data_IF_755545137551
#
_entry.id   IF_755545137551
#
_cell.length_a   1.000
_cell.length_b   1.000
_cell.length_c   1.000
_cell.angle_alpha   90.00
_cell.angle_beta   90.00
_cell.angle_gamma   90.00
#
_symmetry.space_group_name_H-M   'P 1'
#
loop_
_entity.id
_entity.type
_entity.pdbx_description
1 polymer ?
#
# COMPACT_ATOMS: atom_id res chain seq x y z
N UNK A 1 2.44 -1.84 -4.57
CA UNK A 1 1.95 -2.05 -6.41
C UNK A 1 1.09 -1.81 -6.73
N UNK A 2 0.78 -0.82 -7.76
CA UNK A 2 -0.85 -0.77 -8.37
C UNK A 2 -0.29 -1.20 -9.91
N UNK A 3 -1.49 -2.00 -10.51
CA UNK A 3 -1.17 -2.54 -12.06
C UNK A 3 -2.28 -2.32 -12.76
N UNK A 4 -2.07 -1.51 -13.85
CA UNK A 4 -2.68 -1.86 -15.14
C UNK A 4 -2.74 -3.74 -15.77
N UNK A 5 -3.49 -4.06 -17.15
CA UNK A 5 -3.24 -4.93 -17.75
C UNK A 5 -2.07 -4.79 -18.20
N UNK A 6 -0.90 -5.57 -17.97
CA UNK A 6 0.49 -6.20 -18.53
C UNK A 6 1.07 -4.73 -18.17
N UNK A 7 1.11 -4.03 -17.50
CA UNK A 7 1.81 -3.17 -16.77
C UNK A 7 1.47 -2.34 -15.26
N UNK A 8 2.66 -2.72 -14.55
CA UNK A 8 2.95 -2.73 -12.72
C UNK A 8 3.08 -1.59 -12.76
N UNK A 9 3.21 -0.05 -11.70
CA UNK A 9 3.63 0.72 -10.91
C UNK A 9 4.11 0.51 -9.73
N UNK A 10 5.11 0.60 -9.95
CA UNK A 10 5.94 -0.33 -8.08
C UNK A 10 6.63 0.94 -7.81
N UNK A 11 7.18 1.15 -6.48
CA UNK A 11 8.20 1.92 -6.09
C UNK A 11 9.68 1.22 -4.96
N UNK A 12 10.26 1.42 -5.28
CA UNK A 12 11.50 0.91 -4.41
C UNK A 12 12.27 2.15 -3.70
N UNK A 13 12.45 1.94 -2.54
CA UNK A 13 13.53 2.58 -1.28
C UNK A 13 14.36 1.61 -0.81
N UNK A 14 15.56 2.43 -1.63
CA UNK A 14 17.06 1.45 -1.41
C UNK A 14 17.35 1.73 0.04
N UNK A 15 16.56 3.26 0.92
CA UNK A 15 16.74 2.94 2.10
C UNK A 15 16.18 1.75 3.29
N UNK A 16 15.72 0.94 2.57
CA UNK A 16 14.73 -0.07 3.59
C UNK A 16 15.51 -0.89 4.36
N UNK A 17 16.52 -1.40 3.93
CA UNK A 17 17.41 -2.11 4.54
C UNK A 17 18.11 -1.37 5.59
N UNK A 18 18.30 -0.13 5.60
CA UNK A 18 19.24 0.67 6.48
C UNK A 18 18.03 1.54 7.48
N UNK A 19 17.16 1.63 7.23
CA UNK A 19 15.89 2.68 7.41
C UNK A 19 14.61 2.25 7.25
N UNK A 20 14.01 1.31 7.98
CA UNK A 20 12.44 1.17 7.64
C UNK A 20 11.79 1.48 9.21
N UNK A 21 10.87 3.22 8.92
CA UNK A 21 9.92 3.12 9.59
C UNK A 21 8.81 2.84 10.31
N UNK A 22 8.33 2.04 9.66
CA UNK A 22 7.12 0.55 9.79
C UNK A 22 7.70 -0.20 11.02
N UNK A 23 9.15 -0.33 11.00
CA UNK A 23 9.42 -1.51 11.80
C UNK A 23 10.51 -0.99 12.99
N UNK A 24 10.61 0.11 12.73
CA UNK A 24 11.00 1.13 13.45
C UNK A 24 12.85 0.69 13.61
N UNK A 25 13.10 0.40 12.65
CA UNK A 25 14.95 0.26 12.27
C UNK A 25 15.36 1.46 11.65
N UNK A 26 16.47 1.65 12.22
CA UNK A 26 17.48 2.80 11.72
C UNK A 26 18.83 2.67 12.17
N UNK A 27 19.58 2.26 10.89
CA UNK A 27 21.03 1.83 11.15
C UNK A 27 21.84 2.78 10.40
N UNK A 28 21.22 4.12 10.26
CA UNK A 28 21.81 5.28 9.46
C UNK A 28 23.07 5.45 10.67
N UNK A 29 24.45 5.91 10.15
CA UNK A 29 25.07 6.66 10.41
C UNK A 29 24.97 8.06 10.86
N UNK A 30 25.36 8.65 11.67
CA UNK A 30 24.98 9.86 12.21
C UNK A 30 25.20 10.80 11.07
N UNK A 31 24.37 11.56 10.51
CA UNK A 31 24.74 12.32 9.28
C UNK A 31 24.38 11.89 8.04
N UNK A 32 24.22 10.14 8.02
CA UNK A 32 24.10 9.84 7.23
C UNK A 32 22.31 10.21 6.08
N UNK A 33 22.68 10.22 5.56
CA UNK A 33 20.92 10.71 4.86
C UNK A 33 20.84 8.88 3.26
N UNK A 34 19.85 8.32 3.80
CA UNK A 34 19.69 6.99 2.52
C UNK A 34 19.58 7.57 1.28
N UNK A 35 19.26 7.17 0.25
CA UNK A 35 19.22 7.46 -1.23
C UNK A 35 17.13 7.63 -1.11
N UNK A 36 16.91 8.48 -1.73
CA UNK A 36 15.57 8.72 -1.88
C UNK A 36 14.90 7.29 -2.93
N UNK A 37 13.60 7.17 -2.07
CA UNK A 37 12.57 6.31 -3.37
C UNK A 37 12.42 6.78 -4.84
N UNK A 38 12.44 5.78 -5.83
CA UNK A 38 12.02 5.94 -7.21
C UNK A 38 10.68 5.03 -6.88
N UNK A 39 10.34 5.70 -7.84
CA UNK A 39 8.84 5.08 -8.72
C UNK A 39 9.60 4.39 -9.92
N UNK A 40 8.33 3.49 -10.57
CA UNK A 40 8.92 3.02 -11.94
C UNK A 40 7.64 2.27 -12.04
N UNK A 41 7.62 2.50 -13.74
CA UNK A 41 6.64 1.67 -14.19
C UNK A 41 7.61 0.34 -14.92
N UNK A 42 6.47 -0.39 -15.33
CA UNK A 42 7.06 -2.28 -15.13
C UNK A 42 6.14 -2.66 -16.37
N UNK A 43 6.67 -2.67 -17.68
CA UNK A 43 5.48 -3.32 -18.58
C UNK A 43 6.43 -4.67 -18.82
N UNK A 44 5.19 -5.69 -18.08
CA UNK A 44 6.03 -7.23 -18.12
C UNK A 44 4.88 -7.81 -18.84
N UNK A 45 4.11 -7.24 -19.93
CA UNK A 45 3.85 -8.03 -21.10
C UNK A 45 4.81 -8.05 -21.77
N UNK A 46 6.19 -6.77 -22.36
CA UNK A 46 6.96 -6.84 -22.89
C UNK A 46 7.81 -8.39 -23.04
N UNK A 47 8.45 -8.56 -24.21
CA UNK A 47 9.42 -9.33 -24.22
C UNK A 47 10.47 -8.87 -24.76
N UNK A 48 11.83 -8.42 -24.32
CA UNK A 48 12.10 -8.30 -22.67
C UNK A 48 11.20 -7.68 -21.87
N UNK A 49 10.88 -7.82 -20.45
CA UNK A 49 10.14 -6.83 -19.77
C UNK A 49 11.03 -5.67 -19.84
N UNK A 50 10.43 -4.07 -20.24
CA UNK A 50 10.89 -2.64 -20.24
C UNK A 50 10.20 -2.18 -18.52
N UNK A 51 11.21 -1.71 -17.56
CA UNK A 51 11.45 -1.45 -16.83
C UNK A 51 11.93 0.23 -16.61
N UNK A 52 11.00 0.92 -16.53
CA UNK A 52 11.20 2.82 -16.73
C UNK A 52 10.96 3.08 -14.98
N UNK A 53 12.08 4.29 -14.97
CA UNK A 53 12.27 5.15 -14.02
C UNK A 53 11.76 6.31 -13.96
N UNK A 54 10.12 6.61 -13.42
CA UNK A 54 9.57 7.97 -13.80
C UNK A 54 10.69 9.10 -12.97
N UNK A 55 10.89 10.33 -13.34
CA UNK A 55 11.57 11.56 -13.03
C UNK A 55 10.07 12.42 -12.88
N UNK A 56 10.58 13.40 -11.87
CA UNK A 56 9.43 14.33 -11.05
C UNK A 56 10.52 15.64 -11.17
N UNK A 57 9.86 16.74 -12.48
CA UNK A 57 10.32 18.21 -12.14
C UNK A 57 10.86 18.77 -10.60
N UNK A 58 11.95 18.76 -10.36
CA UNK A 58 12.34 19.05 -8.80
C UNK A 58 12.33 20.88 -8.64
N UNK A 59 11.75 21.93 -10.54
CA UNK A 59 11.90 23.22 -10.03
C UNK A 59 10.41 23.11 -9.37
N UNK A 60 9.35 22.29 -9.72
CA UNK A 60 7.94 22.57 -9.64
C UNK A 60 7.32 21.88 -8.09
N UNK A 61 8.19 20.84 -7.91
CA UNK A 61 8.39 20.39 -6.30
C UNK A 61 9.61 20.50 -5.88
N UNK A 62 9.41 19.45 -4.16
CA UNK A 62 10.33 19.21 -3.73
C UNK A 62 10.42 18.22 -3.23
N UNK A 63 9.40 17.84 -3.20
CA UNK A 63 8.35 16.36 -2.37
C UNK A 63 9.42 15.41 -2.63
N UNK A 64 10.24 15.30 -3.69
CA UNK A 64 11.36 14.10 -4.27
C UNK A 64 12.40 14.09 -3.40
N UNK A 65 13.15 15.21 -2.53
CA UNK A 65 13.89 15.96 -1.76
C UNK A 65 14.41 14.57 -0.36
N UNK A 66 13.31 14.16 -0.06
CA UNK A 66 13.04 13.76 1.12
C UNK A 66 11.90 12.36 0.93
N UNK A 67 12.16 11.40 -0.62
CA UNK A 67 10.73 10.82 -0.38
C UNK A 67 10.74 9.70 -0.25
N UNK A 68 10.05 8.74 0.82
CA UNK A 68 10.58 7.64 1.27
C UNK A 68 8.97 7.15 1.55
N UNK A 69 8.87 6.45 0.16
CA UNK A 69 7.04 5.77 0.02
C UNK A 69 6.74 4.11 0.88
N UNK A 70 5.49 4.14 0.85
CA UNK A 70 4.80 2.70 1.05
C UNK A 70 4.13 2.53 0.19
N UNK A 71 2.74 2.74 0.12
CA UNK A 71 1.48 2.05 -0.56
C UNK A 71 1.09 3.31 -1.60
N UNK A 72 1.21 2.41 -2.97
CA UNK A 72 0.75 2.96 -4.17
C UNK A 72 -0.18 2.93 -4.86
N UNK A 73 -1.28 3.58 -5.64
CA UNK A 73 -2.27 3.45 -6.34
C UNK A 73 -2.30 4.06 -7.58
N UNK A 74 -2.95 4.06 -8.43
CA UNK A 74 -3.49 4.76 -9.39
C UNK A 74 -5.07 5.07 -9.78
N UNK A 75 -4.94 6.13 -9.67
CA UNK A 75 -6.57 6.88 -9.86
C UNK A 75 -7.24 7.44 -11.26
N UNK A 76 -8.16 6.77 -11.51
CA UNK A 76 -8.41 6.88 -13.09
C UNK A 76 -10.10 7.75 -12.50
N UNK A 77 -10.32 9.41 -13.14
CA UNK A 77 -11.30 9.89 -12.99
C UNK A 77 -12.22 9.55 -13.56
N UNK A 78 -13.40 9.37 -13.23
CA UNK A 78 -14.23 8.63 -13.76
C UNK A 78 -15.19 9.15 -14.98
N UNK A 79 -15.06 10.72 -15.03
CA UNK A 79 -15.29 11.32 -16.40
C UNK A 79 -14.35 12.03 -17.58
N UNK A 80 -13.23 12.23 -17.07
CA UNK A 80 -12.46 12.97 -17.90
C UNK A 80 -10.86 11.65 -18.24
N UNK A 81 -10.91 10.18 -17.58
CA UNK A 81 -10.22 9.42 -17.85
C UNK A 81 -9.10 10.08 -17.21
N UNK A 82 -8.80 11.07 -16.64
CA UNK A 82 -7.28 11.23 -16.13
C UNK A 82 -6.70 10.23 -15.15
N UNK A 83 -5.43 9.44 -15.86
CA UNK A 83 -4.52 9.05 -14.58
C UNK A 83 -4.19 10.17 -13.80
N UNK A 84 -3.80 9.68 -12.45
CA UNK A 84 -3.01 10.03 -11.01
C UNK A 84 -2.47 9.09 -10.34
N UNK A 85 -1.31 9.21 -10.55
CA UNK A 85 -0.55 8.02 -9.43
C UNK A 85 -0.61 9.03 -7.91
N UNK A 86 -0.74 8.11 -7.08
CA UNK A 86 -0.97 7.97 -6.00
C UNK A 86 -0.30 7.52 -4.95
N UNK A 87 0.86 8.35 -4.27
CA UNK A 87 1.23 7.73 -3.37
C UNK A 87 1.36 7.84 -2.22
N UNK A 88 1.76 7.15 -1.08
CA UNK A 88 2.12 7.27 0.90
C UNK A 88 3.39 7.84 0.24
N UNK A 89 3.51 8.71 1.05
CA UNK A 89 5.00 9.65 1.40
C UNK A 89 5.18 9.73 3.13
N UNK A 90 7.05 9.03 3.66
CA UNK A 90 6.78 8.66 5.05
C UNK A 90 8.38 9.55 5.40
N UNK A 91 8.40 10.82 4.86
CA UNK A 91 9.95 11.60 4.71
C UNK A 91 10.72 11.02 6.33
N UNK A 92 11.97 11.08 6.28
CA UNK A 92 12.65 10.88 7.28
C UNK A 92 12.72 12.01 8.22
N UNK A 93 12.54 13.29 7.61
CA UNK A 93 12.67 14.27 7.94
C UNK A 93 11.01 15.22 8.25
N UNK A 94 10.08 14.95 8.56
CA UNK A 94 8.61 15.56 8.18
C UNK A 94 7.81 15.08 8.37
N UNK A 95 6.90 15.21 8.33
CA UNK A 95 5.00 14.83 8.41
C UNK A 95 4.45 14.02 6.93
N UNK A 96 4.13 12.72 7.72
CA UNK A 96 3.84 11.85 6.40
C UNK A 96 2.55 12.38 5.79
N UNK A 97 2.34 11.95 4.25
CA UNK A 97 1.40 13.20 3.54
C UNK A 97 1.16 11.58 2.58
N UNK A 98 0.15 12.37 1.47
CA UNK A 98 -0.19 11.42 -0.02
C UNK A 98 0.12 12.56 -0.37
N UNK A 99 0.68 12.00 -1.93
CA UNK A 99 1.75 12.83 -2.92
C UNK A 99 0.08 12.45 -4.05
N UNK A 100 0.30 13.13 -4.98
CA UNK A 100 -0.16 12.72 -6.27
C UNK A 100 0.04 13.43 -7.18
N UNK A 101 0.41 12.82 -8.46
CA UNK A 101 1.39 13.05 -9.63
C UNK A 101 0.31 12.46 -10.83
N UNK A 102 0.25 13.37 -11.89
CA UNK A 102 -0.52 13.15 -13.12
C UNK A 102 0.70 11.87 -13.83
N UNK A 103 0.01 11.08 -14.28
CA UNK A 103 0.38 9.94 -14.82
C UNK A 103 -0.01 10.37 -16.69
N UNK A 104 0.99 10.02 -17.68
CA UNK A 104 0.79 10.04 -18.22
C UNK A 104 1.26 8.84 -18.91
N UNK A 105 0.85 7.76 -20.03
CA UNK A 105 0.87 6.52 -20.22
C UNK A 105 1.85 6.92 -21.55
N UNK A 106 2.23 7.46 -22.10
CA UNK A 106 3.36 7.69 -23.13
C UNK A 106 4.45 9.05 -23.09
N UNK A 107 4.57 8.64 -21.06
CA UNK A 107 5.67 9.23 -20.80
C UNK A 107 6.26 9.10 -19.58
N UNK A 108 7.22 9.13 -19.26
CA UNK A 108 8.07 8.60 -17.92
C UNK A 108 8.47 9.95 -17.61
N UNK A 109 7.69 10.79 -17.35
CA UNK A 109 7.42 12.02 -16.60
C UNK A 109 6.49 12.28 -15.68
N UNK A 110 6.74 12.69 -14.54
CA UNK A 110 5.44 12.64 -13.69
C UNK A 110 5.47 14.37 -13.17
N UNK A 111 4.36 14.79 -12.86
CA UNK A 111 3.95 16.72 -12.75
C UNK A 111 3.29 16.09 -11.69
N UNK A 112 3.65 16.27 -10.17
CA UNK A 112 3.13 16.30 -9.27
C UNK A 112 2.08 17.30 -8.90
N UNK A 113 0.78 17.81 -8.58
CA UNK A 113 -0.38 18.11 -8.64
C UNK A 113 -0.27 18.14 -7.06
N UNK A 114 -0.45 17.41 -6.10
CA UNK A 114 -0.70 17.67 -4.85
C UNK A 114 -0.41 16.86 -3.32
N UNK A 115 0.01 17.58 -2.51
CA UNK A 115 0.36 17.29 -1.18
C UNK A 115 -1.11 17.00 -0.48
N UNK A 116 -0.74 16.14 0.25
CA UNK A 116 -2.58 15.93 1.44
C UNK A 116 -1.60 15.57 2.74
N UNK A 117 -2.00 16.35 3.73
CA UNK A 117 -1.56 16.08 4.83
C UNK A 117 -2.09 16.20 6.09
N UNK A 118 -2.16 15.58 7.26
CA UNK A 118 -3.35 15.69 8.08
C UNK A 118 -3.04 15.03 9.69
N UNK A 119 -3.02 15.48 10.85
CA UNK A 119 -2.67 15.28 11.94
C UNK A 119 -2.84 13.66 12.19
N UNK A 120 -4.30 13.42 11.35
CA UNK A 120 -5.24 11.93 11.70
C UNK A 120 -4.25 10.83 11.15
N UNK A 121 -3.20 11.50 9.88
CA UNK A 121 -2.20 10.87 9.16
C UNK A 121 -0.73 10.75 9.27
N UNK A 122 -0.81 9.54 10.83
CA UNK A 122 0.59 9.91 11.51
C UNK A 122 1.69 8.66 10.97
N UNK A 123 1.21 7.67 10.32
CA UNK A 123 2.29 6.51 10.27
C UNK A 123 1.65 5.98 9.02
N UNK A 124 1.11 6.50 8.34
CA UNK A 124 0.00 5.76 6.43
C UNK A 124 1.28 4.99 6.25
N UNK A 125 0.16 3.98 6.00
CA UNK A 125 1.16 1.97 5.21
C UNK A 125 0.12 2.07 3.74
N UNK A 126 -0.82 2.12 3.49
CA UNK A 126 -1.45 1.66 2.35
C UNK A 126 -2.79 2.86 2.07
N UNK A 127 -3.28 2.68 1.04
CA UNK A 127 -4.33 3.64 0.26
C UNK A 127 -5.71 3.01 -0.48
N UNK A 128 -6.41 3.50 -0.09
CA UNK A 128 -7.38 2.69 -1.43
C UNK A 128 -8.19 3.93 -1.71
N UNK A 129 -8.70 4.25 -2.87
CA UNK A 129 -9.23 5.41 -3.85
C UNK A 129 -10.22 5.71 -3.84
N UNK A 130 -11.22 6.73 -3.66
CA UNK A 130 -13.13 6.20 -3.74
C UNK A 130 -13.07 6.95 -5.38
N UNK A 131 -13.91 6.01 -6.12
CA UNK A 131 -13.96 6.10 -7.61
C UNK A 131 -14.92 7.27 -8.03
N UNK A 132 -15.99 6.85 -6.88
CA UNK A 132 -17.55 8.15 -6.93
C UNK A 132 -17.00 9.71 -7.06
N UNK A 133 -17.59 9.90 -8.08
CA UNK A 133 -17.29 11.22 -7.66
C UNK A 133 -17.89 12.80 -6.95
N UNK A 134 -18.99 12.20 -6.61
CA UNK A 134 -19.56 12.87 -5.11
C UNK A 134 -18.05 13.06 -4.30
N UNK A 135 -17.19 12.20 -4.32
CA UNK A 135 -16.03 12.41 -2.93
C UNK A 135 -14.97 12.72 -4.05
N UNK A 136 -14.68 13.62 -5.12
CA UNK A 136 -13.74 14.36 -5.30
C UNK A 136 -14.00 16.16 -4.79
N UNK A 137 -13.14 16.64 -4.93
CA UNK A 137 -13.11 17.99 -4.82
C UNK A 137 -12.79 18.61 -6.27
N UNK A 138 -12.90 19.76 -5.96
CA UNK A 138 -13.59 20.55 -7.78
C UNK A 138 -12.04 20.38 -8.26
N UNK A 139 -10.69 20.43 -7.93
CA UNK A 139 -9.48 20.23 -8.47
C UNK A 139 -9.27 18.38 -8.83
N UNK A 140 -10.49 17.76 -8.93
CA UNK A 140 -10.17 16.31 -9.42
C UNK A 140 -9.93 15.53 -8.14
N UNK A 141 -9.16 15.92 -6.64
CA UNK A 141 -8.66 15.31 -6.18
C UNK A 141 -9.98 14.09 -5.45
N UNK A 142 -9.06 12.88 -5.14
CA UNK A 142 -10.28 11.45 -4.81
C UNK A 142 -10.22 11.87 -3.53
N UNK A 143 -10.95 11.37 -2.59
CA UNK A 143 -11.65 11.19 -1.36
C UNK A 143 -10.73 9.44 -1.02
N UNK A 144 -9.95 9.17 -0.37
CA UNK A 144 -9.63 7.80 0.24
C UNK A 144 -9.39 7.68 1.92
N UNK A 145 -9.27 5.69 1.72
CA UNK A 145 -9.36 5.48 3.08
C UNK A 145 -7.77 5.14 2.70
N UNK A 146 -6.74 4.90 3.98
CA UNK A 146 -5.29 5.36 4.39
C UNK A 146 -5.71 4.18 5.68
N UNK A 147 -4.41 3.26 6.04
CA UNK A 147 -4.43 2.82 7.43
C UNK A 147 -3.05 3.59 8.06
N UNK A 148 -2.87 3.27 9.11
CA UNK A 148 -2.63 3.59 9.77
C UNK A 148 -1.49 2.58 10.45
N UNK A 149 -0.20 2.39 10.52
CA UNK A 149 0.15 0.77 11.12
C UNK A 149 0.35 1.39 12.52
N UNK A 150 1.04 1.97 13.29
CA UNK A 150 1.42 2.01 14.48
C UNK A 150 0.66 3.43 15.41
N UNK A 151 -0.05 3.50 16.23
CA UNK A 151 -0.35 4.97 16.71
C UNK A 151 0.81 5.83 17.42
N UNK A 152 1.99 4.54 18.45
CA UNK A 152 3.50 5.25 17.87
C UNK A 152 4.55 5.60 17.48
N UNK A 153 5.37 6.32 17.05
CA UNK A 153 6.13 7.13 16.81
C UNK A 153 7.72 5.91 16.80
N UNK A 154 7.63 5.56 18.54
CA UNK A 154 8.75 4.94 18.79
C UNK A 154 9.61 3.49 18.74
N UNK A 155 10.25 3.06 18.08
CA UNK A 155 10.10 1.59 18.21
C UNK A 155 9.89 1.05 19.05
N UNK A 156 10.15 0.97 19.73
CA UNK A 156 10.08 0.18 21.49
C UNK A 156 8.36 -0.03 22.00
N UNK A 157 7.72 1.57 21.63
CA UNK A 157 6.42 1.18 22.16
C UNK A 157 6.05 0.55 20.84
N UNK A 158 5.95 1.13 19.05
CA UNK A 158 5.69 -0.22 18.56
C UNK A 158 5.51 -1.34 18.50
N UNK A 159 6.57 -1.80 19.13
CA UNK A 159 6.54 -3.31 19.34
C UNK A 159 5.38 -3.72 20.18
N UNK A 160 5.25 -3.22 21.77
CA UNK A 160 4.73 -3.25 22.52
C UNK A 160 3.09 -2.93 21.61
N UNK A 161 2.83 -1.85 21.13
CA UNK A 161 1.53 -1.95 20.51
C UNK A 161 1.36 -2.97 19.69
N UNK A 162 1.91 -4.18 19.09
CA UNK A 162 1.58 -4.54 18.24
C UNK A 162 1.28 -6.43 18.99
N UNK A 163 1.36 -6.42 20.38
CA UNK A 163 0.93 -7.35 21.23
C UNK A 163 -0.12 -6.83 22.38
N UNK A 164 -0.09 -5.70 22.77
CA UNK A 164 -0.98 -5.26 23.88
C UNK A 164 -2.13 -3.99 23.67
N UNK A 165 -1.54 -3.29 22.44
CA UNK A 165 -2.62 -2.14 22.47
C UNK A 165 -3.00 -2.61 20.89
N UNK A 166 -4.51 -2.14 20.81
CA UNK A 166 -5.44 -2.26 19.71
C UNK A 166 -5.17 -0.11 19.19
N UNK A 167 -4.17 0.12 18.55
CA UNK A 167 -4.15 1.66 18.40
C UNK A 167 -4.09 2.02 16.96
N UNK A 168 -3.44 1.15 16.61
CA UNK A 168 -3.64 1.05 14.50
C UNK A 168 -5.24 1.51 14.25
N UNK A 169 -5.28 1.91 13.23
CA UNK A 169 -6.32 2.35 12.54
C UNK A 169 -6.58 2.63 10.84
N UNK A 170 -7.98 2.57 10.21
CA UNK A 170 -7.99 3.31 8.86
C UNK A 170 -8.55 4.70 9.18
N UNK A 171 -8.04 5.55 8.79
CA UNK A 171 -8.61 7.04 8.51
C UNK A 171 -9.04 7.02 6.92
N UNK A 172 -10.28 7.97 6.72
CA UNK A 172 -10.95 8.45 5.56
C UNK A 172 -10.83 10.14 5.61
N UNK A 173 -9.58 9.78 4.19
CA UNK A 173 -9.69 11.41 3.52
C UNK A 173 -10.83 12.20 2.71
N UNK A 174 -12.09 12.85 3.62
CA UNK A 174 -13.06 13.90 2.56
C UNK A 174 -12.51 14.32 1.71
N UNK A 175 -12.07 14.91 0.58
CA UNK A 175 -11.72 15.80 -0.43
C UNK A 175 -12.39 16.57 -0.46
N UNK A 176 -14.06 16.34 -0.34
CA UNK A 176 -14.63 17.40 -0.08
C UNK A 176 -14.57 18.65 0.80
N UNK A 177 -14.62 18.15 1.95
CA UNK A 177 -14.40 18.55 3.23
C UNK A 177 -12.96 19.17 3.13
N UNK A 178 -12.22 18.45 3.03
CA UNK A 178 -10.54 18.59 3.21
C UNK A 178 -10.02 17.79 4.18
N UNK A 179 -10.43 17.26 5.11
CA UNK A 179 -10.91 16.83 6.62
C UNK A 179 -10.52 15.33 6.67
N UNK A 180 -9.56 14.59 7.50
CA UNK A 180 -9.66 13.17 7.59
C UNK A 180 -10.74 13.22 8.79
N UNK A 181 -11.99 12.23 8.90
CA UNK A 181 -12.63 11.62 9.20
C UNK A 181 -12.43 10.08 9.65
N UNK A 182 -13.47 9.51 10.48
CA UNK A 182 -13.01 8.42 11.12
C UNK A 182 -13.43 7.24 10.40
N UNK A 183 -12.51 6.39 10.21
CA UNK A 183 -12.71 4.82 9.67
C UNK A 183 -13.01 3.77 10.83
N UNK A 184 -12.01 3.00 10.22
CA UNK A 184 -11.48 2.05 11.83
C UNK A 184 -10.75 2.03 12.44
N UNK A 185 -11.12 1.88 13.81
CA UNK A 185 -10.29 2.01 14.50
C UNK A 185 -9.93 0.64 15.60
N UNK A 186 -9.11 0.20 16.09
CA UNK A 186 -9.32 -0.69 17.11
C UNK A 186 -8.31 -1.63 16.50
N UNK A 187 -7.60 -1.36 15.31
CA UNK A 187 -6.77 -2.63 14.69
C UNK A 187 -5.20 -2.32 15.73
N UNK A 188 -5.02 -4.06 15.09
CA UNK A 188 -3.71 -4.60 15.33
C UNK A 188 -3.19 -4.69 14.07
N UNK A 189 -2.09 -3.34 13.78
CA UNK A 189 -1.32 -2.96 12.63
C UNK A 189 -1.88 -3.19 11.13
N UNK A 190 -2.77 -2.42 11.31
CA UNK A 190 -3.37 -2.09 9.97
C UNK A 190 -2.37 -1.70 8.67
N UNK A 191 -2.43 -2.79 7.50
CA UNK A 191 -1.31 -2.32 7.05
C UNK A 191 -2.18 -2.65 5.35
N UNK A 192 -2.59 -3.31 4.49
CA UNK A 192 -3.02 -3.23 3.23
C UNK A 192 -4.62 -2.97 3.52
N UNK A 193 -5.20 -2.09 2.41
CA UNK A 193 -5.77 -1.43 2.38
C UNK A 193 -6.80 -1.55 1.35
N UNK A 194 -8.27 -2.15 1.11
CA UNK A 194 -8.28 -2.29 -0.97
C UNK A 194 -9.83 -2.71 -0.79
N UNK A 195 -10.59 -2.40 -1.98
CA UNK A 195 -11.56 -2.37 -2.14
C UNK A 195 -12.46 -1.59 -3.80
N UNK A 196 -13.57 -1.54 -3.52
CA UNK A 196 -14.64 -0.71 -4.13
C UNK A 196 -15.54 0.74 -3.54
N UNK A 197 -16.11 1.18 -4.03
CA UNK A 197 -16.85 2.51 -3.88
C UNK A 197 -17.97 1.79 -2.70
N UNK A 198 -18.15 0.30 -2.65
CA UNK A 198 -19.19 -0.56 -1.66
C UNK A 198 -18.52 -0.82 -0.55
N UNK A 199 -17.65 -1.63 -0.97
CA UNK A 199 -16.77 -2.64 0.25
C UNK A 199 -15.60 -2.21 0.26
N UNK A 200 -14.83 -2.07 1.76
CA UNK A 200 -13.42 -2.03 2.16
C UNK A 200 -12.45 -3.39 2.77
N UNK A 201 -11.45 -3.65 1.93
CA UNK A 201 -11.10 -4.70 2.78
C UNK A 201 -9.99 -4.15 3.76
N UNK A 202 -9.72 -4.68 4.60
CA UNK A 202 -8.44 -3.84 5.90
C UNK A 202 -7.59 -5.24 6.23
N UNK A 203 -6.50 -5.21 6.18
CA UNK A 203 -5.36 -6.50 6.43
C UNK A 203 -5.19 -5.75 8.28
N UNK A 204 -4.83 -6.93 9.18
CA UNK A 204 -4.57 -7.02 10.36
C UNK A 204 -3.29 -7.50 10.45
N UNK A 205 -1.76 -7.27 10.37
CA UNK A 205 -1.06 -8.06 9.95
C UNK A 205 -1.10 -9.13 10.86
N UNK A 206 -0.85 -8.32 12.53
CA UNK A 206 -0.83 -9.28 13.55
C UNK A 206 -1.53 -9.89 14.18
N UNK A 207 -3.01 -9.82 13.44
CA UNK A 207 -4.06 -10.50 13.73
C UNK A 207 -3.85 -11.81 12.60
N UNK A 208 -3.12 -11.85 11.73
CA UNK A 208 -3.33 -12.67 10.45
C UNK A 208 -4.65 -12.75 9.60
N UNK A 209 -5.40 -11.76 9.74
CA UNK A 209 -6.51 -11.61 8.79
C UNK A 209 -6.76 -10.61 8.24
N UNK A 210 -7.35 -10.40 7.36
CA UNK A 210 -8.46 -9.55 6.35
C UNK A 210 -9.97 -9.18 7.01
N UNK A 211 -10.24 -8.26 7.54
CA UNK A 211 -11.60 -7.99 7.37
C UNK A 211 -12.36 -7.18 6.31
N UNK A 212 -13.72 -7.62 6.48
CA UNK A 212 -14.79 -7.23 5.11
C UNK A 212 -15.38 -6.03 5.65
N UNK A 213 -15.67 -4.26 5.08
CA UNK A 213 -16.65 -3.94 5.79
C UNK A 213 -17.51 -3.55 4.39
N UNK A 214 -18.72 -3.21 4.92
CA UNK A 214 -19.87 -2.82 3.84
C UNK A 214 -19.62 -0.89 4.22
N UNK A 215 -19.42 -0.15 2.47
CA UNK A 215 -19.27 1.54 3.06
C UNK A 215 -20.82 2.00 2.86
N UNK A 216 -21.34 2.55 3.62
CA UNK A 216 -22.68 3.13 3.68
C UNK A 216 -22.21 4.59 3.82
N UNK A 217 -22.85 5.46 2.39
CA UNK A 217 -22.54 7.13 2.12
C UNK A 217 -24.05 7.35 3.04
N UNK A 218 -23.70 9.03 3.33
CA UNK A 218 -25.09 9.77 4.07
C UNK A 218 -24.72 10.96 3.69
N UNK A 219 -25.58 12.05 3.76
CA UNK A 219 -25.22 13.37 3.27
C UNK A 219 -25.52 14.09 4.80
N UNK A 220 -24.73 15.08 5.10
CA UNK A 220 -24.86 15.91 5.90
C UNK A 220 -26.04 16.70 5.53
N UNK A 221 -26.33 18.03 6.59
CA UNK A 221 -27.40 18.55 6.59
C UNK A 221 -26.72 19.40 5.62
N UNK A 222 -25.66 20.09 4.65
CA UNK A 222 -25.17 20.73 3.89
C UNK A 222 -25.02 20.13 2.64
N UNK A 223 -25.52 18.67 2.49
CA UNK A 223 -25.71 17.59 1.31
C UNK A 223 -24.18 16.96 1.41
N UNK A 224 -22.79 17.56 2.15
CA UNK A 224 -21.50 16.95 1.89
C UNK A 224 -21.61 15.35 1.95
N UNK A 225 -20.93 14.74 1.64
CA UNK A 225 -21.22 13.17 1.57
C UNK A 225 -20.37 12.22 2.59
N UNK A 226 -20.71 11.72 3.21
CA UNK A 226 -19.94 10.77 4.48
C UNK A 226 -19.79 9.71 3.92
N UNK A 227 -18.44 8.54 4.44
CA UNK A 227 -18.63 7.33 4.76
C UNK A 227 -18.90 6.47 6.15
N UNK A 228 -19.55 5.43 6.51
CA UNK A 228 -19.39 4.97 7.52
C UNK A 228 -19.08 3.43 6.58
N UNK A 229 -18.61 2.64 7.77
CA UNK A 229 -18.28 1.64 7.77
C UNK A 229 -18.87 0.15 8.68
N UNK A 230 -19.49 -0.68 8.16
CA UNK A 230 -20.05 -1.81 8.92
C UNK A 230 -19.39 -2.79 8.35
N UNK A 231 -18.51 -3.80 9.83
CA UNK A 231 -18.22 -5.09 9.67
C UNK A 231 -19.34 -5.95 8.84
N UNK A 232 -18.82 -6.91 7.85
CA UNK A 232 -19.23 -8.11 7.52
C UNK A 232 -18.44 -9.20 7.66
N UNK A 233 -17.33 -9.64 7.11
CA UNK A 233 -16.72 -11.11 7.69
C UNK A 233 -15.35 -10.52 7.74
N UNK A 234 -14.83 -11.90 8.35
CA UNK A 234 -13.48 -11.91 7.86
C UNK A 234 -12.58 -13.16 7.85
N UNK A 235 -11.81 -13.15 7.30
CA UNK A 235 -10.68 -14.55 6.63
C UNK A 235 -9.72 -14.23 7.37
N UNK A 236 -9.10 -15.82 7.45
CA UNK A 236 -7.73 -15.49 8.48
C UNK A 236 -6.80 -16.82 7.41
N UNK A 237 -5.77 -16.43 7.74
CA UNK A 237 -4.31 -16.36 7.04
C UNK A 237 -3.61 -17.34 7.82
N UNK A 238 -2.50 -18.64 7.27
CA UNK A 238 -1.60 -18.72 7.83
C UNK A 238 -0.29 -18.00 7.73
N UNK A 239 -0.29 -17.06 7.84
CA UNK A 239 1.10 -15.66 7.58
C UNK A 239 0.12 -14.39 8.02
N UNK A 240 1.59 -13.27 8.22
CA UNK A 240 1.35 -11.49 9.10
C UNK A 240 0.72 -11.23 7.34
N UNK A 241 -0.01 -11.02 7.02
CA UNK A 241 -0.89 -10.42 5.42
C UNK A 241 -0.43 -9.12 5.92
N UNK A 242 -0.27 -8.58 4.83
CA UNK A 242 0.60 -7.24 4.15
C UNK A 242 -0.68 -6.42 3.14
N UNK A 243 -0.55 -5.88 2.07
CA UNK A 243 -1.09 -5.27 1.30
C UNK A 243 -1.87 -6.57 0.25
N UNK A 244 -2.97 -5.83 0.19
CA UNK A 244 -4.11 -6.50 -0.61
C UNK A 244 -4.71 -5.96 -2.06
N UNK A 245 -4.84 -6.25 -2.65
CA UNK A 245 -5.20 -6.22 -4.09
C UNK A 245 -6.93 -7.03 -4.70
N UNK A 246 -8.07 -6.32 -4.95
CA UNK A 246 -9.16 -7.05 -4.97
C UNK A 246 -9.98 -6.67 -6.46
N UNK A 247 -9.95 -8.03 -6.70
CA UNK A 247 -10.45 -7.69 -8.64
C UNK A 247 -11.98 -8.07 -7.96
N UNK A 248 -12.90 -6.52 -8.20
CA UNK A 248 -14.51 -6.44 -7.68
C UNK A 248 -15.15 -7.22 -9.23
N UNK A 249 -14.58 -7.79 -10.21
CA UNK A 249 -15.30 -8.89 -11.52
C UNK A 249 -15.30 -10.27 -10.94
N UNK A 250 -14.05 -10.45 -10.31
CA UNK A 250 -14.18 -12.32 -9.55
C UNK A 250 -14.53 -12.48 -8.90
N UNK A 251 -14.12 -10.89 -7.57
CA UNK A 251 -15.22 -11.17 -6.15
C UNK A 251 -13.58 -11.81 -5.46
N UNK A 252 -12.52 -11.27 -6.01
CA UNK A 252 -11.06 -12.65 -5.48
C UNK A 252 -10.72 -11.33 -4.77
N UNK A 253 -9.92 -11.65 -3.64
CA UNK A 253 -9.23 -10.23 -3.10
C UNK A 253 -7.72 -11.33 -3.16
N UNK A 254 -6.65 -10.79 -3.89
CA UNK A 254 -5.54 -11.24 -3.47
C UNK A 254 -4.66 -10.70 -2.16
N UNK A 255 -4.20 -11.83 -1.57
CA UNK A 255 -3.64 -11.34 -0.14
C UNK A 255 -2.04 -11.72 -0.57
N UNK A 256 -1.03 -10.77 0.29
CA UNK A 256 0.09 -11.33 0.31
C UNK A 256 0.57 -11.17 1.70
N UNK A 257 1.60 -11.62 2.16
CA UNK A 257 2.01 -11.82 3.53
C UNK A 257 3.41 -12.25 3.74
N UNK A 258 4.03 -12.56 5.08
CA UNK A 258 4.95 -13.90 5.50
C UNK A 258 4.50 -14.66 6.37
N UNK A 259 4.81 -15.97 5.97
CA UNK A 259 4.43 -16.90 6.49
C UNK A 259 5.43 -17.55 7.95
N UNK A 260 6.38 -16.56 8.25
CA UNK A 260 7.52 -17.22 8.93
C UNK A 260 7.95 -15.76 9.60
N UNK A 261 7.03 -15.11 10.07
CA UNK A 261 7.04 -13.68 10.57
C UNK A 261 7.89 -13.08 11.86
N UNK A 262 8.03 -14.20 12.62
CA UNK A 262 9.39 -13.93 13.22
C UNK A 262 10.96 -14.20 12.67
N UNK A 263 10.73 -14.66 11.78
CA UNK A 263 12.28 -15.02 10.55
C UNK A 263 12.34 -13.74 9.86
N UNK A 264 11.41 -13.17 9.67
CA UNK A 264 10.97 -12.22 8.78
C UNK A 264 11.63 -10.72 9.81
N UNK A 265 11.29 -10.75 11.27
CA UNK A 265 11.77 -9.79 12.06
C UNK A 265 13.02 -10.13 12.78
N UNK A 266 13.95 -11.37 12.47
CA UNK A 266 15.28 -11.60 12.60
C UNK A 266 16.06 -11.29 11.67
N UNK A 267 15.75 -11.69 10.70
CA UNK A 267 16.54 -10.47 9.36
C UNK A 267 16.70 -9.44 9.48
N UNK A 268 15.53 -8.32 9.27
CA UNK A 268 15.03 -7.06 9.44
C UNK A 268 16.39 -6.42 10.61
N UNK A 269 16.56 -7.41 11.70
CA UNK A 269 17.07 -6.72 12.66
C UNK A 269 18.60 -7.10 12.23
N UNK A 270 19.01 -7.79 11.84
CA UNK A 270 20.91 -8.26 11.68
C UNK A 270 21.30 -7.24 10.63
N UNK A 271 22.16 -6.74 11.67
CA UNK A 271 22.79 -5.41 10.25
C UNK A 271 23.40 -5.53 8.92
N UNK A 272 23.93 -7.08 8.87
CA UNK A 272 24.40 -7.62 7.94
C UNK A 272 23.66 -8.58 7.50
N UNK A 273 22.56 -9.23 6.55
CA UNK A 273 22.23 -9.81 6.34
C UNK A 273 22.72 -10.87 4.75
N UNK A 274 23.27 -10.45 3.53
CA UNK A 274 24.18 -10.68 2.97
C UNK A 274 24.12 -12.13 2.68
N UNK A 275 24.65 -12.81 3.71
CA UNK A 275 24.51 -14.73 3.92
C UNK A 275 23.48 -15.62 4.66
N UNK A 276 22.37 -14.50 4.59
CA UNK A 276 21.07 -14.78 4.96
C UNK A 276 19.68 -15.23 3.88
N UNK A 277 19.23 -16.26 3.58
CA UNK A 277 18.15 -16.49 2.98
C UNK A 277 16.98 -15.77 3.33
N UNK A 278 16.50 -14.90 2.02
CA UNK A 278 15.35 -13.87 2.71
C UNK A 278 14.14 -14.51 3.20
N UNK A 279 13.67 -14.28 3.94
CA UNK A 279 12.51 -14.37 4.46
C UNK A 279 11.51 -14.90 3.10
N UNK A 280 10.94 -15.88 3.84
CA UNK A 280 9.61 -16.67 2.55
C UNK A 280 8.58 -15.98 2.98
N UNK A 281 8.17 -15.98 1.31
CA UNK A 281 6.83 -15.30 0.77
C UNK A 281 5.99 -16.12 0.61
N UNK A 282 4.17 -15.53 0.76
CA UNK A 282 3.29 -16.44 0.27
C UNK A 282 2.47 -15.44 -0.35
N UNK A 283 1.46 -15.08 -1.43
CA UNK A 283 0.42 -14.79 -1.80
C UNK A 283 -0.75 -15.73 -1.84
N UNK A 284 -1.75 -15.27 -0.78
CA UNK A 284 -2.91 -16.53 -1.28
C UNK A 284 -4.23 -15.59 -2.22
N UNK A 285 -5.28 -16.02 -1.96
CA UNK A 285 -6.56 -15.60 -2.83
C UNK A 285 -7.54 -16.31 -1.85
N UNK A 286 -8.80 -14.98 -1.58
CA UNK A 286 -10.09 -15.28 -0.99
C UNK A 286 -11.21 -15.01 -1.97
N UNK A 287 -11.46 -15.93 -2.53
CA UNK A 287 -12.74 -15.55 -2.38
C UNK A 287 -14.06 -15.30 -1.69
N UNK A 288 -14.38 -14.07 -1.88
CA UNK A 288 -15.25 -13.59 -1.43
C UNK A 288 -16.96 -14.03 -1.42
N UNK A 289 -17.40 -14.67 -2.24
CA UNK A 289 -18.66 -15.24 -2.56
C UNK A 289 -18.67 -16.39 -1.64
N UNK A 290 -17.68 -17.42 -2.13
CA UNK A 290 -17.39 -18.69 -1.24
C UNK A 290 -17.14 -18.45 0.24
N UNK A 291 -16.20 -17.66 0.85
CA UNK A 291 -15.11 -17.63 1.95
C UNK A 291 -14.02 -18.38 1.39
N UNK A 292 -13.45 -19.11 0.37
CA UNK A 292 -12.56 -19.85 0.44
C UNK A 292 -11.48 -19.17 0.51
N UNK A 293 -9.86 -19.61 0.52
CA UNK A 293 -8.68 -18.89 0.73
C UNK A 293 -7.74 -20.26 0.54
N UNK A 294 -7.02 -19.82 -0.74
CA UNK A 294 -6.07 -20.75 -1.60
C UNK A 294 -4.71 -20.05 -1.32
N UNK A 295 -4.00 -20.63 -1.94
CA UNK A 295 -2.31 -20.31 -1.86
C UNK A 295 -1.79 -20.09 -3.07
N UNK A 296 -1.67 -19.26 -3.80
CA UNK A 296 -1.73 -19.08 -4.82
C UNK A 296 0.04 -19.05 -5.51
N UNK A 297 0.93 -18.74 -4.42
CA UNK A 297 2.22 -18.61 -4.45
C UNK A 297 2.80 -18.85 -3.20
N UNK A 298 4.10 -19.70 -2.96
CA UNK A 298 4.48 -19.68 -1.83
C UNK A 298 5.99 -20.29 -2.35
N UNK A 299 7.03 -19.44 -1.49
CA UNK A 299 8.48 -19.55 -1.70
C UNK A 299 9.32 -19.70 -0.65
N UNK A 300 10.16 -20.60 -0.37
CA UNK A 300 10.83 -20.21 0.71
C UNK A 300 11.96 -19.35 1.46
N UNK A 301 12.18 -18.64 0.13
CA UNK A 301 12.95 -17.09 -0.08
C UNK A 301 14.36 -17.46 -1.00
N UNK A 302 14.60 -18.70 -1.38
CA UNK A 302 15.40 -19.39 -2.30
C UNK A 302 15.33 -18.10 -3.82
N UNK A 303 14.09 -17.98 -4.20
CA UNK A 303 14.04 -17.67 -5.36
C UNK A 303 13.00 -16.13 -5.30
N UNK A 304 12.38 -15.97 -4.45
CA UNK A 304 11.87 -14.82 -4.29
C UNK A 304 11.22 -14.57 -2.94
N UNK A 305 11.49 -13.75 -2.13
CA UNK A 305 11.20 -13.73 -0.58
C UNK A 305 10.25 -12.30 -0.19
N UNK A 306 9.95 -12.32 1.12
CA UNK A 306 9.52 -10.96 1.61
C UNK A 306 8.12 -10.42 0.56
N UNK A 307 7.45 -11.15 0.26
CA UNK A 307 6.11 -10.52 -0.51
C UNK A 307 5.53 -9.61 0.67
N UNK A 308 5.16 -8.93 0.01
CA UNK A 308 4.20 -7.78 0.59
C UNK A 308 3.10 -6.71 -0.32
N UNK A 309 2.79 -7.38 -2.03
CA UNK A 309 2.33 -6.91 -2.27
C UNK A 309 1.73 -8.07 -3.23
N UNK A 310 0.67 -8.68 -4.11
CA UNK A 310 0.41 -9.59 -5.32
C UNK A 310 -0.83 -8.90 -5.68
N UNK A 311 -0.80 -9.21 -7.49
CA UNK A 311 -2.29 -8.81 -8.04
C UNK A 311 -2.31 -9.81 -9.14
N UNK A 312 -3.77 -10.07 -9.46
CA UNK A 312 -4.13 -10.50 -10.56
C UNK A 312 -4.30 -9.61 -11.90
N UNK A 313 -3.27 -10.06 -13.16
CA UNK A 313 -3.38 -10.19 -14.15
C UNK A 313 -4.43 -10.92 -15.21
N UNK A 314 -5.69 -11.05 -15.07
CA UNK A 314 -6.46 -11.79 -15.71
C UNK A 314 -6.43 -12.01 -16.72
N UNK A 315 -6.44 -11.01 -17.64
CA UNK A 315 -6.45 -10.72 -19.25
C UNK A 315 -5.21 -11.24 -19.93
N UNK A 316 -4.15 -11.18 -19.13
CA UNK A 316 -2.36 -11.97 -19.45
C UNK A 316 -2.27 -13.49 -18.99
N UNK A 317 -3.56 -14.10 -18.01
CA UNK A 317 -3.06 -15.12 -17.00
C UNK A 317 -1.90 -14.55 -16.41
N UNK A 318 -1.71 -13.78 -15.33
CA UNK A 318 -0.41 -13.39 -14.64
C UNK A 318 -0.86 -13.17 -13.17
N UNK A 319 0.25 -13.65 -12.66
CA UNK A 319 -0.13 -12.85 -10.98
C UNK A 319 1.37 -12.20 -10.83
N UNK A 320 1.67 -11.73 -10.22
CA UNK A 320 2.68 -10.03 -10.28
C UNK A 320 2.89 -10.36 -8.37
N UNK A 321 4.14 -9.96 -8.25
CA UNK A 321 4.42 -9.79 -7.05
C UNK A 321 5.52 -9.19 -6.41
N UNK A 322 5.23 -8.27 -5.53
CA UNK A 322 6.74 -7.45 -5.45
C UNK A 322 7.08 -7.94 -3.75
N UNK A 323 8.58 -7.83 -3.73
CA UNK A 323 8.61 -8.28 -2.42
C UNK A 323 9.66 -6.49 -1.44
N UNK A 324 9.52 -6.87 0.30
CA UNK A 324 10.12 -5.55 0.47
C UNK A 324 11.59 -5.48 0.34
N UNK A 325 12.07 -6.53 0.30
CA UNK A 325 13.73 -7.11 0.49
C UNK A 325 14.53 -7.66 -1.36
N UNK A 326 13.13 -7.14 -2.18
CA UNK A 326 13.84 -7.89 -3.83
C UNK A 326 14.10 -6.85 -4.82
N UNK A 327 14.70 -7.62 -5.27
CA UNK A 327 14.89 -6.79 -6.89
C UNK A 327 14.17 -7.01 -7.84
N UNK A 328 13.12 -6.40 -8.08
CA UNK A 328 12.17 -6.49 -9.19
C UNK A 328 11.17 -6.68 -8.72
N UNK A 329 10.38 -7.20 -9.52
CA UNK A 329 8.97 -8.39 -9.36
C UNK A 329 9.01 -9.56 -9.72
N UNK A 330 8.47 -10.35 -9.47
CA UNK A 330 7.79 -12.00 -10.03
C UNK A 330 6.70 -11.69 -10.36
N UNK A 331 6.67 -12.62 -11.56
CA UNK A 331 5.50 -12.61 -12.23
C UNK A 331 5.70 -14.11 -13.18
N UNK A 332 4.57 -14.73 -12.79
CA UNK A 332 4.32 -15.76 -12.92
C UNK A 332 2.88 -16.24 -13.49
N UNK A 333 2.39 -16.77 -14.20
CA UNK A 333 1.74 -17.40 -14.83
C UNK A 333 0.96 -18.57 -14.42
N UNK A 334 -0.11 -17.87 -14.33
CA UNK A 334 -1.31 -18.97 -13.77
C UNK A 334 -1.97 -19.80 -13.78
#
# INVERSE_FOLDING_TARGET
>A
MSNDTGIAYVTCDPSRTKYNKVMGINNLLPGERPSNAGIWRVDYASVPASIEKFTVDVQQTNVMSDYHTLGINVDIHPETGEKTLVTVNVPLDGIPSVEFFTLDDNSVHLVHKRTVRDPKMYNPNSIHIIKDVRFRADDGTPSFFFSNDHYFHNRYLKMIENYFFYLSNVGFYNARTGRVEKGVNGLLFANGVTGTDNVLFIAETYRRSVKQYKMATTLDSQGMPHIHLDYVNEAKFNMAVDNLDYNAEKQLLVVAGHPKPLYFLQYIKKKNNDDMVKPPSQVDIWDVVSGETKTLMQDDGALFGTSTAGSLDLTNSKLVVSGLYEEGLLVCDL
#
